data_IF_386357733374
#
_entry.id   IF_386357733374
#
_cell.length_a   1.000
_cell.length_b   1.000
_cell.length_c   1.000
_cell.angle_alpha   90.00
_cell.angle_beta   90.00
_cell.angle_gamma   90.00
#
_symmetry.space_group_name_H-M   'P 1'
#
loop_
_entity.id
_entity.type
_entity.pdbx_description
1 polymer ?
#
# COMPACT_ATOMS: atom_id res chain seq x y z
N UNK A 1 37.28 -1.58 -84.76
CA UNK A 1 36.78 -0.36 -84.35
C UNK A 1 35.01 -1.52 -84.57
N UNK A 2 34.29 -1.59 -83.19
CA UNK A 2 34.24 -1.19 -81.99
C UNK A 2 33.07 -2.70 -81.83
N UNK A 3 34.35 -3.12 -80.46
CA UNK A 3 33.45 -4.13 -79.72
C UNK A 3 32.21 -4.30 -79.21
N UNK A 4 31.35 -5.11 -79.14
CA UNK A 4 30.25 -5.33 -78.90
C UNK A 4 30.58 -5.80 -77.21
N UNK A 5 29.56 -5.01 -76.37
CA UNK A 5 29.19 -5.22 -74.61
C UNK A 5 28.30 -4.66 -74.17
N UNK A 6 27.54 -5.00 -74.68
CA UNK A 6 25.60 -5.15 -73.39
C UNK A 6 26.24 -5.51 -71.93
N UNK A 7 26.66 -5.51 -71.23
CA UNK A 7 26.95 -5.89 -69.87
C UNK A 7 25.34 -6.27 -69.12
N UNK A 8 24.95 -7.30 -68.61
CA UNK A 8 23.84 -7.60 -68.59
C UNK A 8 24.21 -7.28 -66.80
N UNK A 9 23.94 -6.34 -66.44
CA UNK A 9 24.04 -6.23 -64.54
C UNK A 9 22.37 -6.84 -64.46
N UNK A 10 22.81 -8.50 -63.71
CA UNK A 10 21.99 -9.06 -63.24
C UNK A 10 22.45 -8.83 -62.01
N UNK A 11 20.79 -8.68 -61.15
CA UNK A 11 21.05 -8.48 -60.04
C UNK A 11 21.68 -9.12 -58.81
N UNK A 12 22.29 -7.87 -58.14
CA UNK A 12 22.65 -8.18 -56.72
C UNK A 12 21.63 -7.17 -55.50
N UNK A 13 20.50 -7.90 -55.56
CA UNK A 13 19.50 -7.79 -54.83
C UNK A 13 20.44 -7.39 -53.51
N UNK A 14 21.17 -5.80 -52.72
CA UNK A 14 21.92 -5.54 -52.08
C UNK A 14 20.92 -6.20 -50.69
N UNK A 15 21.38 -7.06 -49.63
CA UNK A 15 21.35 -7.25 -48.46
C UNK A 15 20.17 -7.41 -47.78
N UNK A 16 19.14 -7.79 -47.86
CA UNK A 16 18.15 -7.80 -46.70
C UNK A 16 19.10 -7.73 -45.39
N UNK A 17 19.14 -6.88 -44.47
CA UNK A 17 19.49 -6.79 -43.42
C UNK A 17 18.85 -8.22 -42.75
N UNK A 18 19.05 -8.75 -41.79
CA UNK A 18 18.65 -9.37 -40.83
C UNK A 18 17.21 -8.62 -39.88
N UNK A 19 16.19 -8.39 -40.93
CA UNK A 19 14.39 -8.22 -40.30
C UNK A 19 14.73 -9.44 -39.14
N UNK A 20 15.08 -9.28 -37.75
CA UNK A 20 14.66 -10.14 -36.83
C UNK A 20 12.89 -9.11 -36.84
N UNK A 21 12.63 -10.05 -37.35
CA UNK A 21 10.74 -9.66 -36.93
C UNK A 21 10.86 -9.61 -35.73
N UNK A 22 10.77 -8.27 -34.76
CA UNK A 22 10.85 -7.81 -33.44
C UNK A 22 9.62 -8.63 -33.04
N UNK A 23 9.60 -9.61 -32.62
CA UNK A 23 8.45 -10.24 -31.59
C UNK A 23 7.65 -9.29 -30.73
N UNK A 24 7.10 -8.29 -31.34
CA UNK A 24 6.75 -7.15 -30.30
C UNK A 24 5.71 -8.01 -29.58
N UNK A 25 5.25 -7.99 -28.52
CA UNK A 25 4.69 -8.70 -27.53
C UNK A 25 3.43 -7.62 -27.05
N UNK A 26 2.15 -7.61 -26.90
CA UNK A 26 1.40 -7.26 -26.02
C UNK A 26 1.03 -7.23 -24.73
N UNK A 27 1.05 -6.30 -23.84
CA UNK A 27 0.87 -6.63 -22.53
C UNK A 27 -0.23 -5.25 -22.03
N UNK A 28 -1.04 -5.65 -20.66
CA UNK A 28 -1.68 -4.92 -20.32
C UNK A 28 -0.75 -4.19 -19.08
N UNK A 29 -1.31 -2.81 -18.32
CA UNK A 29 -0.87 -2.50 -17.81
C UNK A 29 -2.11 -1.70 -16.99
N UNK A 30 -2.90 -2.36 -15.61
CA UNK A 30 -4.00 -1.47 -14.96
C UNK A 30 -3.08 -0.31 -14.15
N UNK A 31 -3.44 0.74 -14.06
CA UNK A 31 -3.14 1.91 -13.30
C UNK A 31 -3.96 1.87 -11.98
N UNK A 32 -3.42 2.69 -11.00
CA UNK A 32 -4.40 2.23 -9.60
C UNK A 32 -5.39 3.62 -9.36
N UNK A 33 -6.33 4.06 -10.71
CA UNK A 33 -7.32 4.55 -11.00
C UNK A 33 -8.18 3.11 -11.61
N UNK A 34 -7.49 2.04 -12.17
CA UNK A 34 -8.42 0.75 -12.22
C UNK A 34 -8.32 0.78 -13.77
N UNK A 35 -8.14 2.21 -14.72
CA UNK A 35 -8.09 1.62 -15.98
C UNK A 35 -6.59 0.90 -16.57
N UNK A 36 -6.99 0.58 -17.64
CA UNK A 36 -6.01 -0.94 -18.09
C UNK A 36 -5.51 -0.07 -19.00
N UNK A 37 -4.28 0.08 -20.14
CA UNK A 37 -3.65 0.42 -20.65
C UNK A 37 -2.80 -0.58 -21.11
N UNK A 38 -3.39 -0.84 -22.72
CA UNK A 38 -2.46 -1.69 -23.80
C UNK A 38 -1.20 -0.79 -23.79
N UNK A 39 -0.10 -1.64 -24.00
CA UNK A 39 1.09 -1.35 -24.49
C UNK A 39 2.11 -2.57 -25.76
N UNK A 40 1.88 -2.33 -26.68
CA UNK A 40 3.26 -3.18 -27.20
C UNK A 40 4.24 -3.29 -27.53
N UNK A 41 5.47 -3.94 -26.68
CA UNK A 41 6.42 -3.41 -26.50
C UNK A 41 7.32 -5.17 -26.56
N UNK A 42 8.69 -5.26 -27.55
CA UNK A 42 9.47 -5.93 -27.45
C UNK A 42 10.02 -6.43 -25.79
N UNK A 43 10.11 -8.38 -25.93
CA UNK A 43 10.52 -8.40 -24.45
C UNK A 43 11.58 -8.40 -24.11
N UNK A 44 12.71 -7.60 -25.28
CA UNK A 44 13.66 -7.27 -24.60
C UNK A 44 13.80 -5.86 -23.75
N UNK A 45 12.43 -5.11 -24.18
CA UNK A 45 12.61 -4.22 -23.10
C UNK A 45 12.79 -4.27 -21.59
N UNK A 46 13.39 -2.66 -21.31
CA UNK A 46 13.87 -3.20 -19.89
C UNK A 46 13.08 -2.41 -19.41
N UNK A 47 12.76 -3.06 -17.44
CA UNK A 47 11.79 -2.48 -16.97
C UNK A 47 11.98 -0.72 -16.84
N UNK A 48 13.22 0.10 -17.11
CA UNK A 48 13.37 1.29 -16.65
C UNK A 48 12.53 1.95 -17.72
N UNK A 49 12.61 1.06 -19.14
CA UNK A 49 12.44 2.18 -20.67
C UNK A 49 10.71 2.27 -20.22
N UNK A 50 10.09 0.97 -19.60
CA UNK A 50 8.50 0.47 -19.66
C UNK A 50 8.18 1.81 -18.31
N UNK A 51 9.06 1.86 -16.79
CA UNK A 51 8.15 3.15 -16.18
C UNK A 51 8.18 4.49 -16.88
N UNK A 52 9.28 4.53 -17.68
CA UNK A 52 8.92 6.05 -18.65
C UNK A 52 8.08 6.28 -19.45
N UNK A 53 7.48 4.58 -20.45
CA UNK A 53 6.51 5.14 -21.16
C UNK A 53 5.33 5.22 -20.25
N UNK A 54 5.27 4.18 -19.56
CA UNK A 54 3.77 4.43 -18.56
C UNK A 54 4.27 6.22 -17.76
N UNK A 55 5.17 6.56 -17.04
CA UNK A 55 4.65 7.77 -17.08
C UNK A 55 4.10 8.79 -17.36
N UNK A 56 5.05 8.94 -18.64
CA UNK A 56 4.28 9.71 -19.96
C UNK A 56 2.64 9.34 -20.20
N UNK A 57 2.13 8.05 -20.59
CA UNK A 57 0.84 7.85 -20.63
C UNK A 57 -0.07 8.08 -19.42
N UNK A 58 0.58 8.01 -17.97
CA UNK A 58 -0.17 8.06 -16.97
C UNK A 58 -0.76 9.70 -16.36
N UNK A 59 0.31 10.29 -17.17
CA UNK A 59 0.29 12.07 -16.73
C UNK A 59 1.03 12.16 -14.96
N UNK A 60 2.02 11.18 -14.87
CA UNK A 60 2.50 10.82 -13.47
C UNK A 60 3.82 12.05 -13.29
N UNK A 61 4.08 12.54 -12.74
CA UNK A 61 5.04 13.39 -12.51
C UNK A 61 6.43 12.36 -12.33
N UNK A 62 7.56 12.24 -13.08
CA UNK A 62 8.31 10.88 -13.13
C UNK A 62 9.35 11.26 -11.94
N UNK A 63 8.57 11.32 -10.79
CA UNK A 63 9.25 11.03 -9.42
C UNK A 63 9.86 9.52 -9.31
N UNK A 64 10.72 8.79 -8.92
CA UNK A 64 11.35 7.17 -8.89
C UNK A 64 10.40 6.52 -8.26
N UNK A 65 9.01 6.33 -8.37
CA UNK A 65 8.12 5.96 -7.51
C UNK A 65 7.19 5.14 -7.79
N UNK A 66 7.21 5.24 -9.27
CA UNK A 66 6.38 4.15 -9.76
C UNK A 66 6.99 2.59 -10.01
N UNK A 67 6.15 1.94 -9.20
CA UNK A 67 6.09 0.51 -9.03
C UNK A 67 5.55 -0.18 -9.32
N UNK A 68 5.96 -1.48 -10.54
CA UNK A 68 5.61 -2.45 -10.73
C UNK A 68 4.86 -3.59 -10.11
N UNK A 69 4.09 -4.26 -10.19
CA UNK A 69 3.85 -5.46 -9.62
C UNK A 69 3.34 -6.93 -10.64
N UNK A 70 3.81 -7.31 -10.48
CA UNK A 70 3.31 -9.13 -11.68
C UNK A 70 3.24 -10.17 -11.05
N UNK A 71 2.35 -10.64 -10.77
CA UNK A 71 2.01 -12.11 -10.09
C UNK A 71 2.48 -11.83 -8.12
N UNK A 72 2.06 -10.78 -7.74
CA UNK A 72 2.86 -10.32 -6.42
C UNK A 72 4.13 -10.45 -6.13
N UNK A 73 4.26 -10.25 -7.23
CA UNK A 73 6.38 -10.02 -7.17
C UNK A 73 6.62 -8.26 -7.79
N UNK A 74 7.35 -7.73 -6.39
CA UNK A 74 7.81 -6.52 -7.38
C UNK A 74 8.95 -6.33 -8.06
N UNK A 75 8.43 -5.71 -9.13
CA UNK A 75 9.26 -5.84 -10.42
C UNK A 75 10.37 -4.17 -10.24
N UNK A 76 11.05 -4.26 -8.82
CA UNK A 76 12.40 -3.07 -8.23
C UNK A 76 13.67 -3.06 -9.41
N UNK A 77 14.17 -4.50 -10.20
CA UNK A 77 14.93 -4.22 -10.68
C UNK A 77 15.19 -3.32 -12.38
N UNK A 78 15.75 -1.64 -12.74
CA UNK A 78 15.61 -1.15 -13.30
C UNK A 78 16.53 -1.63 -14.39
N UNK A 79 17.55 -2.73 -14.55
CA UNK A 79 17.94 -3.45 -15.66
C UNK A 79 17.17 -4.77 -15.94
N UNK A 80 16.20 -5.09 -15.44
CA UNK A 80 16.29 -6.47 -16.06
C UNK A 80 15.14 -6.09 -17.12
N UNK A 81 15.13 -7.29 -18.10
CA UNK A 81 14.06 -7.12 -19.18
C UNK A 81 12.70 -7.96 -19.11
N UNK A 82 11.88 -7.79 -19.87
CA UNK A 82 10.84 -8.53 -19.57
C UNK A 82 10.45 -9.68 -19.80
N UNK A 83 11.12 -10.53 -20.60
CA UNK A 83 11.50 -11.69 -20.58
C UNK A 83 11.94 -12.40 -19.10
N UNK A 84 13.20 -11.56 -18.41
CA UNK A 84 13.86 -12.32 -17.50
C UNK A 84 12.88 -12.39 -16.11
N UNK A 85 11.75 -11.91 -16.05
CA UNK A 85 10.72 -11.88 -15.60
C UNK A 85 9.46 -12.62 -15.75
N UNK A 86 9.87 -13.50 -16.79
CA UNK A 86 8.77 -14.14 -17.77
C UNK A 86 7.38 -13.99 -17.70
N UNK A 87 7.32 -12.86 -18.02
CA UNK A 87 6.37 -11.93 -18.44
C UNK A 87 5.40 -12.33 -19.89
N UNK A 88 4.51 -13.12 -19.95
CA UNK A 88 3.86 -13.44 -21.12
C UNK A 88 3.49 -12.54 -21.96
N UNK A 89 3.12 -13.09 -23.23
CA UNK A 89 2.23 -11.95 -23.62
C UNK A 89 0.96 -11.97 -23.28
N UNK A 90 0.28 -10.56 -23.41
CA UNK A 90 -1.16 -10.66 -23.03
C UNK A 90 -1.35 -10.41 -21.45
N UNK A 91 -0.35 -10.59 -21.04
CA UNK A 91 0.17 -10.57 -18.82
C UNK A 91 -0.12 -9.35 -18.51
N UNK A 92 -0.75 -9.16 -17.27
CA UNK A 92 -1.60 -8.05 -16.64
C UNK A 92 -0.13 -7.52 -15.75
N UNK A 93 -0.03 -6.10 -16.06
CA UNK A 93 0.96 -5.86 -14.73
C UNK A 93 0.04 -4.69 -13.98
N UNK A 94 0.36 -4.49 -12.86
CA UNK A 94 -0.15 -3.80 -11.73
C UNK A 94 0.47 -2.52 -11.22
N UNK A 95 0.24 -1.30 -11.40
CA UNK A 95 0.83 -0.06 -10.92
C UNK A 95 0.53 -0.34 -9.47
N UNK A 96 1.69 -0.05 -8.97
CA UNK A 96 1.48 0.04 -7.32
C UNK A 96 1.63 1.51 -6.68
N UNK A 97 0.94 2.10 -5.94
CA UNK A 97 1.39 3.25 -5.14
C UNK A 97 1.95 3.01 -3.98
N UNK A 98 3.01 4.24 -4.02
CA UNK A 98 4.19 4.20 -2.98
C UNK A 98 3.53 4.63 -1.93
N UNK A 99 3.13 3.55 -0.79
CA UNK A 99 2.78 3.72 -0.06
C UNK A 99 3.40 5.05 0.97
N UNK A 100 3.15 5.87 1.31
CA UNK A 100 3.44 6.87 2.59
C UNK A 100 3.77 6.22 3.58
N UNK A 101 4.73 6.38 4.01
CA UNK A 101 5.29 4.53 5.57
C UNK A 101 4.06 5.10 6.29
N UNK A 102 3.04 4.63 6.54
CA UNK A 102 2.63 4.50 7.80
C UNK A 102 2.79 2.76 8.02
N UNK A 103 3.63 2.68 9.34
CA UNK A 103 3.71 1.42 10.11
C UNK A 103 2.72 0.61 9.99
N UNK A 104 3.35 0.00 8.85
CA UNK A 104 2.55 -1.77 8.46
C UNK A 104 2.68 -2.54 9.16
N UNK A 105 1.89 -2.83 10.96
CA UNK A 105 1.57 -3.48 11.52
C UNK A 105 1.11 -5.03 10.22
N UNK A 106 1.88 -5.94 10.26
CA UNK A 106 1.43 -7.28 9.40
C UNK A 106 0.51 -7.57 10.66
N UNK A 107 -0.73 -7.90 10.40
CA UNK A 107 -1.44 -8.58 11.01
C UNK A 107 -1.70 -9.54 10.26
N UNK A 108 -0.75 -10.83 9.80
CA UNK A 108 -1.54 -12.21 9.78
C UNK A 108 -1.04 -12.84 10.76
N UNK A 109 -1.95 -13.10 11.39
CA UNK A 109 -2.94 -13.63 12.33
C UNK A 109 -3.91 -14.94 11.74
N UNK A 110 -3.00 -15.99 10.90
CA UNK A 110 -3.71 -16.95 11.15
C UNK A 110 -3.52 -17.96 11.59
N UNK A 111 -4.12 -18.34 12.66
CA UNK A 111 -3.94 -19.30 13.61
C UNK A 111 -3.00 -20.65 13.31
N UNK A 112 -1.75 -20.86 13.99
CA UNK A 112 -1.82 -21.86 14.62
C UNK A 112 0.20 -21.88 15.13
N UNK A 113 -0.22 -22.13 17.08
CA UNK A 113 0.84 -22.08 17.55
C UNK A 113 1.78 -22.90 17.04
N UNK A 114 3.06 -22.46 17.00
CA UNK A 114 4.60 -23.06 17.79
C UNK A 114 5.52 -22.22 17.28
N UNK A 115 5.94 -22.10 18.79
CA UNK A 115 7.31 -21.51 18.81
C UNK A 115 8.61 -21.58 17.96
N UNK A 116 9.17 -20.66 17.55
CA UNK A 116 10.84 -20.46 17.33
C UNK A 116 11.40 -19.39 17.30
N UNK A 117 12.28 -18.82 18.09
CA UNK A 117 12.86 -17.68 17.63
C UNK A 117 13.66 -16.98 16.34
N UNK A 118 12.87 -15.84 16.19
CA UNK A 118 14.04 -14.92 15.27
C UNK A 118 14.22 -13.39 16.22
N UNK A 119 15.06 -12.74 16.44
CA UNK A 119 15.58 -11.70 16.58
C UNK A 119 15.33 -10.85 16.01
N UNK A 120 14.08 -10.17 15.80
CA UNK A 120 13.89 -8.67 15.40
C UNK A 120 14.09 -7.63 16.20
N UNK A 121 14.44 -6.65 15.45
CA UNK A 121 15.31 -5.52 16.99
C UNK A 121 14.38 -4.83 18.03
N UNK A 122 14.89 -4.95 18.72
CA UNK A 122 14.03 -4.54 20.65
C UNK A 122 13.19 -3.63 20.59
N UNK A 123 12.16 -3.30 19.59
CA UNK A 123 11.03 -2.46 20.04
C UNK A 123 10.58 -2.65 22.01
N UNK A 124 11.09 -2.36 22.56
CA UNK A 124 10.73 -1.74 24.32
C UNK A 124 9.22 -2.57 23.86
N UNK A 125 8.35 -3.15 24.66
CA UNK A 125 7.26 -3.81 24.67
C UNK A 125 6.53 -2.81 25.87
N UNK A 126 5.88 -2.27 25.28
CA UNK A 126 4.93 -1.14 26.28
C UNK A 126 4.18 -1.77 27.20
N UNK A 127 4.38 -2.02 28.66
CA UNK A 127 2.88 -2.74 29.47
C UNK A 127 2.33 -1.83 29.99
N UNK A 128 1.22 -2.64 30.32
CA UNK A 128 0.16 -2.23 30.96
C UNK A 128 0.20 -1.35 32.19
N UNK A 129 -0.29 0.24 32.64
CA UNK A 129 -0.21 0.27 33.25
C UNK A 129 -0.82 0.31 34.87
N UNK A 130 -2.34 -0.88 34.49
CA UNK A 130 -2.44 -1.06 35.65
C UNK A 130 -2.15 -1.79 36.95
N UNK A 131 -2.27 -1.50 37.99
CA UNK A 131 -1.06 -2.05 39.19
C UNK A 131 -0.97 -3.72 39.51
N UNK A 132 -2.32 -4.13 38.91
CA UNK A 132 -2.38 -5.87 39.01
C UNK A 132 -2.36 -6.63 37.70
N UNK A 133 -2.36 -5.88 36.61
CA UNK A 133 -1.60 -6.29 35.04
C UNK A 133 0.09 -6.35 34.43
N UNK A 134 0.18 -7.72 34.30
CA UNK A 134 1.60 -7.69 33.73
C UNK A 134 1.71 -7.76 32.18
N UNK A 135 0.13 -7.66 32.07
CA UNK A 135 0.32 -8.10 29.86
C UNK A 135 0.81 -6.85 29.59
N UNK A 136 0.92 -7.09 28.29
CA UNK A 136 1.51 -5.98 26.88
C UNK A 136 0.03 -5.18 27.19
N UNK A 137 0.58 -3.46 26.92
CA UNK A 137 -0.34 -2.59 26.46
C UNK A 137 -0.25 -2.75 24.86
N UNK A 138 -1.70 -2.49 24.48
CA UNK A 138 -1.94 -2.49 22.80
C UNK A 138 -1.28 -1.29 22.34
N UNK A 139 -0.50 -1.43 20.83
CA UNK A 139 0.38 -0.58 20.35
C UNK A 139 -0.66 1.03 19.94
N UNK A 140 -1.88 0.28 19.18
CA UNK A 140 -2.60 1.20 18.60
C UNK A 140 -3.70 1.90 18.79
N UNK A 141 -4.03 1.40 20.41
CA UNK A 141 -5.69 1.76 20.85
C UNK A 141 -5.24 1.38 22.06
N UNK A 142 -4.40 1.38 22.94
CA UNK A 142 -3.55 0.83 24.56
C UNK A 142 -4.02 2.24 25.18
N UNK A 143 -3.30 3.26 24.59
CA UNK A 143 -3.51 5.00 25.28
C UNK A 143 -4.81 5.37 25.80
N UNK A 144 -4.83 6.02 27.05
CA UNK A 144 -6.26 6.18 27.50
C UNK A 144 -5.49 8.27 27.03
N UNK A 145 -6.84 8.65 26.82
CA UNK A 145 -6.64 10.22 26.83
C UNK A 145 -7.54 10.82 27.65
N UNK A 146 -7.29 10.39 29.19
CA UNK A 146 -7.52 10.70 30.12
C UNK A 146 -6.48 10.60 31.56
N UNK A 147 -6.04 9.94 31.47
CA UNK A 147 -5.06 9.29 32.24
C UNK A 147 -3.15 9.12 31.94
N UNK A 148 -3.44 9.48 30.51
CA UNK A 148 -2.15 9.20 29.66
C UNK A 148 -1.09 7.83 30.16
N UNK A 149 -2.00 6.72 30.54
CA UNK A 149 -1.70 5.55 30.60
C UNK A 149 -1.87 4.27 29.64
N UNK A 150 -1.41 3.31 29.83
CA UNK A 150 -0.85 2.37 28.53
C UNK A 150 -1.55 1.40 28.98
N UNK A 151 -2.46 0.30 28.16
CA UNK A 151 -3.40 -0.47 28.69
C UNK A 151 -3.84 -1.42 27.57
N UNK A 152 -3.79 -2.99 28.24
CA UNK A 152 -3.88 -4.45 27.43
C UNK A 152 -5.15 -3.99 26.76
N UNK A 153 -5.71 -5.21 26.44
CA UNK A 153 -7.01 -5.22 25.81
C UNK A 153 -8.20 -5.49 27.07
N UNK A 154 -7.46 -5.45 28.11
CA UNK A 154 -8.52 -6.03 29.26
C UNK A 154 -8.84 -4.79 29.91
N UNK A 155 -7.35 -3.77 30.37
CA UNK A 155 -7.78 -1.98 30.68
C UNK A 155 -8.09 -1.31 30.05
N UNK A 156 -8.28 -1.87 28.97
CA UNK A 156 -8.45 -0.31 27.73
C UNK A 156 -9.74 0.79 28.31
N UNK A 157 -10.47 -0.17 28.37
CA UNK A 157 -12.19 1.18 28.96
C UNK A 157 -11.56 1.63 30.70
N UNK A 158 -12.20 2.76 30.78
CA UNK A 158 -11.94 3.80 31.79
C UNK A 158 -12.08 3.27 32.96
N UNK A 159 -13.77 2.75 33.17
CA UNK A 159 -14.18 1.29 34.12
C UNK A 159 -12.66 0.52 34.96
N UNK A 160 -12.22 -0.07 33.60
CA UNK A 160 -11.62 -1.46 33.73
C UNK A 160 -10.07 -1.31 34.88
N UNK A 161 -9.69 0.25 34.58
CA UNK A 161 -8.46 0.59 34.76
C UNK A 161 -8.63 1.44 35.75
N UNK A 162 -9.60 2.00 36.25
CA UNK A 162 -10.37 2.91 37.43
C UNK A 162 -9.54 4.45 36.69
N UNK A 163 -10.00 4.70 35.34
CA UNK A 163 -9.52 5.98 35.15
C UNK A 163 -9.71 7.30 36.13
N UNK A 164 -8.81 8.18 36.63
CA UNK A 164 -8.85 8.93 37.48
C UNK A 164 -9.39 10.45 36.45
N UNK A 165 -9.88 10.18 35.70
CA UNK A 165 -10.58 11.49 34.56
C UNK A 165 -12.33 10.40 34.19
N UNK A 166 -12.53 9.27 34.56
CA UNK A 166 -13.71 8.55 34.74
C UNK A 166 -14.64 9.51 35.57
N UNK A 167 -14.29 10.13 37.02
CA UNK A 167 -15.40 10.87 37.58
C UNK A 167 -15.35 12.17 37.04
N UNK A 168 -14.67 12.34 36.59
CA UNK A 168 -14.91 14.27 35.81
C UNK A 168 -15.33 14.08 34.76
N UNK A 169 -15.53 12.93 34.14
CA UNK A 169 -16.18 12.78 32.44
C UNK A 169 -17.89 12.17 33.29
N UNK A 170 -18.39 11.42 34.30
CA UNK A 170 -18.84 11.19 34.62
C UNK A 170 -19.98 12.45 35.18
N UNK A 171 -19.24 13.06 36.06
CA UNK A 171 -19.31 14.85 36.97
C UNK A 171 -20.48 15.55 35.70
N UNK A 172 -19.63 15.73 34.85
CA UNK A 172 -19.76 16.69 33.75
C UNK A 172 -21.04 16.38 33.22
N UNK A 173 -21.07 15.24 32.79
CA UNK A 173 -22.52 14.64 32.11
C UNK A 173 -24.18 14.69 33.17
N UNK A 174 -23.99 14.31 34.64
CA UNK A 174 -24.98 14.36 34.77
C UNK A 174 -25.30 15.44 35.23
N UNK A 175 -24.16 16.77 35.24
CA UNK A 175 -24.85 18.00 35.16
C UNK A 175 -25.22 18.94 34.31
N UNK A 176 -24.76 18.15 33.32
CA UNK A 176 -25.58 18.49 31.97
C UNK A 176 -26.94 18.61 31.83
N UNK A 177 -26.82 16.59 32.18
CA UNK A 177 -28.43 16.24 32.25
C UNK A 177 -29.30 16.85 33.72
N UNK A 178 -28.71 16.97 34.58
CA UNK A 178 -29.49 17.83 35.45
C UNK A 178 -29.82 19.40 35.56
N UNK A 179 -28.99 20.05 34.60
CA UNK A 179 -29.44 21.37 33.87
C UNK A 179 -30.40 21.17 33.50
N UNK A 180 -30.57 20.36 32.22
CA UNK A 180 -31.85 20.31 31.32
C UNK A 180 -33.06 19.75 31.58
N UNK A 181 -33.41 18.48 33.11
CA UNK A 181 -34.03 18.35 33.29
C UNK A 181 -34.87 19.33 34.64
N UNK A 182 -33.52 20.37 35.55
CA UNK A 182 -34.14 21.55 35.69
C UNK A 182 -35.04 22.67 35.48
N UNK A 183 -34.72 22.79 33.93
CA UNK A 183 -35.16 23.59 32.74
C UNK A 183 -36.04 23.46 32.69
N UNK A 184 -36.13 21.85 32.74
CA UNK A 184 -37.88 21.39 31.90
C UNK A 184 -38.55 21.03 33.02
N UNK A 185 -38.18 21.58 34.49
CA UNK A 185 -39.48 21.01 35.28
C UNK A 185 -40.57 22.24 35.86
N UNK A 186 -41.53 21.37 35.50
CA UNK A 186 -42.84 22.11 35.72
C UNK A 186 -43.49 22.65 37.18
N UNK A 187 -43.08 24.14 37.63
CA UNK A 187 -43.34 24.64 38.44
C UNK A 187 -44.97 24.64 38.68
N UNK A 188 -45.38 23.82 39.97
CA UNK A 188 -46.96 23.76 40.16
C UNK A 188 -47.06 25.75 40.82
N UNK A 189 -47.97 25.60 39.98
CA UNK A 189 -48.83 27.00 40.43
C UNK A 189 -49.84 27.22 41.82
N UNK A 190 -48.67 27.70 42.72
CA UNK A 190 -49.33 27.67 43.72
C UNK A 190 -50.23 28.40 44.19
N UNK A 191 -51.85 28.19 44.01
CA UNK A 191 -52.35 29.90 43.94
C UNK A 191 -53.74 29.27 43.44
N UNK A 192 -54.90 28.39 44.10
CA UNK A 192 -56.38 28.50 43.55
C UNK A 192 -56.52 29.45 44.68
#
# INVERSE_FOLDING_TARGET
MRSNSISSISSASSSASPETTEETMQIFVKNTSGETIPLTIPPTTTISTLLSLLALRTNRPATPSLRLVHAGKHLSSPTSSLASYAIAPNSTLHLALPLPGGASSTNSATTTATTTTSATPARKKIRCSHKACRELAQRIVGDCGFCDGRFCARHRLLEDHACKGLEDCKKESHERNKERLEAERTVAIRGV
#
